data_IF_615596576098
#
_entry.id   IF_615596576098
#
_cell.length_a   1.000
_cell.length_b   1.000
_cell.length_c   1.000
_cell.angle_alpha   90.00
_cell.angle_beta   90.00
_cell.angle_gamma   90.00
#
_symmetry.space_group_name_H-M   'P 1'
#
loop_
_entity.id
_entity.type
_entity.pdbx_description
1 polymer ?
#
# COMPACT_ATOMS: atom_id res chain seq x y z
N UNK A 1 -6.36 21.01 5.80
CA UNK A 1 -6.19 20.45 6.52
C UNK A 1 -4.71 19.80 7.27
N UNK A 2 -4.39 19.57 8.15
CA UNK A 2 -3.13 19.32 8.54
C UNK A 2 -2.88 17.47 7.63
N UNK A 3 -2.01 17.49 7.23
CA UNK A 3 -2.26 15.65 7.05
C UNK A 3 -1.34 15.16 8.48
N UNK A 4 -2.36 13.95 8.75
CA UNK A 4 -1.87 12.82 9.37
C UNK A 4 -0.40 12.20 9.53
N UNK A 5 -0.16 12.66 7.67
CA UNK A 5 0.88 11.94 7.36
C UNK A 5 2.05 13.14 6.96
N UNK A 6 2.96 13.32 8.30
CA UNK A 6 4.45 13.79 8.35
C UNK A 6 5.12 12.57 8.82
N UNK A 7 6.73 13.19 8.28
CA UNK A 7 7.59 12.84 8.41
C UNK A 7 8.67 12.80 7.46
N UNK A 8 10.23 11.98 7.65
CA UNK A 8 11.13 11.50 6.72
C UNK A 8 11.61 10.09 6.14
N UNK A 9 10.73 9.27 6.27
CA UNK A 9 11.05 7.98 5.91
C UNK A 9 10.99 7.66 4.17
N UNK A 10 11.89 6.89 3.98
CA UNK A 10 11.91 6.50 2.16
C UNK A 10 10.92 7.36 1.64
N UNK A 11 9.48 6.78 2.02
CA UNK A 11 7.72 7.28 1.34
C UNK A 11 8.08 8.67 1.44
N UNK A 12 8.25 9.59 2.23
CA UNK A 12 7.91 11.03 2.96
C UNK A 12 9.40 11.54 1.61
N UNK A 13 10.36 10.79 1.69
CA UNK A 13 11.68 11.05 0.48
C UNK A 13 11.55 11.07 -0.79
N UNK A 14 10.25 10.08 -1.22
CA UNK A 14 10.37 9.61 -2.95
C UNK A 14 9.35 11.03 -3.18
N UNK A 15 9.87 11.21 -4.09
CA UNK A 15 8.98 12.46 -5.03
C UNK A 15 8.29 11.28 -5.83
N UNK A 16 8.90 10.73 -6.78
CA UNK A 16 7.62 10.04 -8.03
C UNK A 16 8.57 9.11 -8.72
N UNK A 17 7.38 7.89 -9.26
CA UNK A 17 7.97 7.19 -10.38
C UNK A 17 7.50 7.91 -11.49
N UNK A 18 8.66 7.07 -12.46
CA UNK A 18 8.31 7.51 -13.83
C UNK A 18 8.30 6.42 -15.16
N UNK A 19 7.94 6.62 -15.93
CA UNK A 19 8.18 5.80 -17.06
C UNK A 19 8.42 6.93 -18.59
N UNK A 20 9.98 6.20 -18.97
CA UNK A 20 10.16 6.92 -20.24
C UNK A 20 10.46 5.96 -21.37
N UNK A 21 10.55 6.28 -22.19
CA UNK A 21 11.19 6.08 -23.62
C UNK A 21 12.55 5.71 -23.75
N UNK A 22 13.54 5.21 -24.97
CA UNK A 22 14.70 4.82 -24.80
C UNK A 22 15.20 6.84 -25.39
N UNK A 23 14.26 8.05 -26.14
CA UNK A 23 14.70 9.24 -25.98
C UNK A 23 14.89 9.94 -25.16
N UNK A 24 13.99 9.80 -23.73
CA UNK A 24 13.91 10.11 -22.85
C UNK A 24 12.86 10.85 -22.32
N UNK A 25 11.87 10.91 -23.60
CA UNK A 25 10.26 11.32 -23.27
C UNK A 25 9.51 10.89 -22.56
N UNK A 26 8.99 11.61 -21.54
CA UNK A 26 8.39 11.31 -20.28
C UNK A 26 7.07 10.56 -20.31
N UNK A 27 6.60 9.15 -20.69
CA UNK A 27 5.16 8.83 -20.71
C UNK A 27 4.25 9.09 -19.24
N UNK A 28 4.80 8.78 -17.86
CA UNK A 28 3.85 8.67 -17.08
C UNK A 28 4.61 8.76 -15.57
N UNK A 29 4.27 9.52 -15.10
CA UNK A 29 4.72 9.91 -13.56
C UNK A 29 3.80 10.07 -12.59
N UNK A 30 3.85 9.35 -11.40
CA UNK A 30 3.22 9.29 -10.10
C UNK A 30 4.40 9.66 -8.53
N UNK A 31 2.94 10.02 -7.67
CA UNK A 31 3.90 9.96 -6.81
C UNK A 31 3.50 11.46 -6.10
N UNK A 32 3.76 11.84 -4.65
CA UNK A 32 3.20 13.56 -4.21
C UNK A 32 4.00 14.43 -4.69
N UNK A 33 5.44 14.18 -5.50
CA UNK A 33 5.98 15.47 -6.72
C UNK A 33 5.69 14.94 -7.87
N UNK A 34 4.69 14.16 -8.36
CA UNK A 34 5.09 14.48 -9.82
C UNK A 34 4.45 15.05 -10.50
N UNK A 35 3.96 16.37 -9.90
CA UNK A 35 3.65 17.57 -10.68
C UNK A 35 4.91 17.76 -11.06
N UNK A 36 5.97 18.39 -9.67
CA UNK A 36 6.76 18.96 -9.94
C UNK A 36 8.36 18.47 -10.77
N UNK A 37 8.25 16.94 -10.33
CA UNK A 37 9.06 16.14 -11.34
C UNK A 37 8.56 16.01 -13.22
N UNK A 38 7.06 15.99 -13.40
CA UNK A 38 6.61 17.14 -14.99
C UNK A 38 7.25 18.46 -15.03
N UNK A 39 7.20 19.01 -14.03
CA UNK A 39 7.68 20.71 -13.99
C UNK A 39 9.12 20.28 -14.27
N UNK A 40 9.86 20.04 -13.84
CA UNK A 40 11.80 19.73 -13.77
C UNK A 40 12.29 18.76 -15.14
N UNK A 41 11.03 18.18 -15.76
CA UNK A 41 11.25 16.86 -16.17
C UNK A 41 12.84 17.31 -17.74
N UNK A 42 12.66 18.43 -18.15
CA UNK A 42 13.72 18.67 -19.09
C UNK A 42 15.38 18.79 -18.39
N UNK A 43 15.25 19.53 -17.40
CA UNK A 43 16.65 19.16 -16.42
C UNK A 43 17.31 18.06 -15.64
N UNK A 44 16.24 17.01 -15.53
CA UNK A 44 16.46 15.97 -14.75
C UNK A 44 16.45 14.78 -15.66
N UNK A 45 16.24 14.99 -17.16
CA UNK A 45 16.67 13.98 -18.01
C UNK A 45 17.80 14.54 -18.82
N UNK A 46 18.23 15.88 -18.82
CA UNK A 46 19.56 16.18 -18.99
C UNK A 46 20.81 15.58 -18.43
N UNK A 47 20.21 15.77 -16.88
CA UNK A 47 21.12 14.83 -15.64
C UNK A 47 21.23 13.74 -15.78
N UNK A 48 20.07 12.90 -16.17
CA UNK A 48 20.36 11.35 -16.36
C UNK A 48 21.40 11.30 -17.28
N UNK A 49 20.88 12.03 -18.80
CA UNK A 49 21.52 11.45 -19.83
C UNK A 49 23.23 11.86 -19.52
N UNK A 50 23.50 12.98 -18.94
CA UNK A 50 25.14 13.22 -18.99
C UNK A 50 25.66 12.26 -17.62
N UNK A 51 24.97 11.65 -17.09
CA UNK A 51 25.49 11.07 -15.71
C UNK A 51 26.41 9.60 -16.74
N UNK A 52 26.55 9.10 -17.40
CA UNK A 52 27.81 8.08 -17.70
C UNK A 52 28.77 7.91 -16.55
N UNK A 53 29.11 8.53 -16.66
CA UNK A 53 30.53 8.52 -15.57
C UNK A 53 29.95 8.41 -13.78
N UNK A 54 29.35 8.69 -13.84
CA UNK A 54 28.97 8.47 -12.40
C UNK A 54 27.60 7.27 -11.93
N UNK A 55 27.03 6.63 -13.14
CA UNK A 55 26.19 5.97 -13.10
C UNK A 55 26.99 4.25 -12.73
N UNK A 56 25.78 4.03 -11.76
CA UNK A 56 26.55 2.81 -10.69
C UNK A 56 25.19 1.74 -11.37
N UNK A 57 25.76 0.82 -12.08
CA UNK A 57 24.92 -0.37 -12.85
C UNK A 57 24.86 -1.82 -11.44
N UNK A 58 24.00 -2.01 -11.12
CA UNK A 58 23.94 -3.44 -10.34
C UNK A 58 22.98 -4.10 -11.07
N UNK A 59 23.23 -5.58 -11.28
CA UNK A 59 22.54 -6.88 -12.18
C UNK A 59 22.12 -7.65 -10.84
N UNK A 60 21.03 -8.10 -11.11
CA UNK A 60 20.05 -8.96 -10.27
C UNK A 60 20.10 -10.10 -10.68
N UNK A 61 19.97 -11.44 -9.43
CA UNK A 61 20.34 -13.02 -9.99
C UNK A 61 19.44 -13.44 -10.91
N UNK A 62 17.84 -12.40 -11.04
CA UNK A 62 16.93 -12.69 -12.16
C UNK A 62 17.45 -12.07 -13.56
N UNK A 63 18.91 -11.32 -13.76
CA UNK A 63 19.32 -10.53 -15.30
C UNK A 63 18.47 -9.26 -15.00
N UNK A 64 17.63 -8.90 -14.06
CA UNK A 64 17.38 -7.31 -14.05
C UNK A 64 18.97 -6.40 -13.70
N UNK A 65 18.80 -5.33 -14.74
CA UNK A 65 19.52 -4.06 -14.41
C UNK A 65 19.17 -2.80 -13.81
N UNK A 66 19.60 -2.23 -12.84
CA UNK A 66 19.23 -1.22 -12.26
C UNK A 66 20.73 -0.37 -12.20
N UNK A 67 20.53 1.00 -13.37
CA UNK A 67 21.35 2.09 -12.88
C UNK A 67 20.81 2.89 -11.56
N UNK A 68 21.85 3.60 -11.33
CA UNK A 68 21.67 4.10 -9.99
C UNK A 68 22.47 5.78 -10.17
N UNK A 69 21.62 6.53 -10.11
CA UNK A 69 22.64 8.08 -10.79
C UNK A 69 22.17 8.61 -9.29
N UNK A 70 23.17 10.08 -9.47
CA UNK A 70 23.20 11.01 -8.21
C UNK A 70 22.80 12.14 -8.98
N UNK A 71 22.04 12.83 -9.00
CA UNK A 71 21.55 14.67 -9.94
C UNK A 71 21.75 15.38 -8.93
N UNK A 72 21.80 16.74 -8.65
CA UNK A 72 21.77 17.80 -7.99
C UNK A 72 20.72 18.88 -8.72
N UNK A 73 19.68 18.43 -8.38
CA UNK A 73 18.76 19.30 -8.93
C UNK A 73 17.51 20.02 -8.47
N UNK A 74 17.53 21.50 -8.11
CA UNK A 74 16.20 21.57 -6.97
C UNK A 74 15.02 21.46 -8.13
N UNK A 75 14.52 20.30 -6.34
CA UNK A 75 12.82 19.85 -6.78
C UNK A 75 12.09 20.36 -5.96
N UNK A 76 11.03 20.99 -6.01
CA UNK A 76 10.73 21.94 -4.64
C UNK A 76 10.11 20.81 -4.21
N UNK A 77 9.98 20.12 -2.52
CA UNK A 77 9.76 19.29 -1.63
C UNK A 77 8.19 19.02 -1.96
N UNK A 78 7.89 18.11 -1.56
CA UNK A 78 6.24 17.69 -2.00
C UNK A 78 5.42 17.97 -1.20
N UNK A 79 4.87 19.06 -1.15
CA UNK A 79 3.65 19.07 0.22
C UNK A 79 4.06 19.21 1.33
N UNK A 80 3.07 19.42 2.40
CA UNK A 80 3.24 19.92 3.70
C UNK A 80 3.61 18.50 4.25
N UNK A 81 3.61 17.04 3.95
CA UNK A 81 3.84 16.35 4.95
C UNK A 81 5.51 15.40 4.70
N UNK A 82 6.51 16.07 4.23
CA UNK A 82 7.87 15.94 4.27
C UNK A 82 8.55 16.46 5.23
N UNK A 83 9.39 16.05 6.25
CA UNK A 83 10.54 16.90 6.64
C UNK A 83 11.49 17.38 6.17
N UNK A 84 11.82 17.14 5.06
CA UNK A 84 12.99 17.38 4.01
C UNK A 84 12.65 18.69 3.38
N UNK A 85 13.59 19.92 4.29
CA UNK A 85 13.75 21.12 3.64
C UNK A 85 14.12 20.81 1.83
N UNK A 86 13.76 22.26 1.60
CA UNK A 86 14.23 22.37 0.32
C UNK A 86 15.68 22.71 0.10
N UNK A 87 16.96 22.28 1.00
CA UNK A 87 18.34 22.57 0.95
C UNK A 87 19.15 21.82 0.44
N UNK A 88 17.99 20.48 0.65
CA UNK A 88 19.04 18.97 -0.12
C UNK A 88 18.63 18.43 -1.50
N UNK A 89 19.46 19.23 -2.50
CA UNK A 89 19.60 19.60 -3.44
C UNK A 89 19.79 18.28 -4.42
N UNK A 90 20.17 17.19 -3.69
CA UNK A 90 20.85 15.54 -3.91
C UNK A 90 19.68 15.03 -4.52
N UNK A 91 19.43 14.10 -5.38
CA UNK A 91 18.33 13.11 -6.20
C UNK A 91 19.06 11.76 -6.42
N UNK A 92 18.43 11.08 -5.11
CA UNK A 92 18.61 9.90 -6.07
C UNK A 92 17.63 9.55 -7.20
N UNK A 93 18.29 8.82 -7.70
CA UNK A 93 17.82 8.34 -9.25
C UNK A 93 18.17 6.47 -9.51
N UNK A 94 16.65 5.49 -9.39
CA UNK A 94 17.11 4.38 -9.84
C UNK A 94 16.43 3.56 -11.13
N UNK A 95 16.53 3.55 -12.03
CA UNK A 95 16.32 2.99 -13.19
C UNK A 95 16.21 1.82 -13.67
N UNK A 96 15.18 0.87 -13.82
CA UNK A 96 15.07 -0.36 -13.94
C UNK A 96 14.80 -0.43 -15.86
N UNK A 97 15.19 -0.92 -16.42
CA UNK A 97 14.96 -1.57 -17.79
C UNK A 97 13.99 -2.63 -17.78
N UNK A 98 12.48 -2.23 -18.77
CA UNK A 98 11.34 -3.22 -18.45
C UNK A 98 11.63 -4.56 -20.12
N UNK A 99 13.00 -4.59 -19.96
CA UNK A 99 13.51 -5.95 -21.27
C UNK A 99 12.67 -5.18 -22.91
N UNK A 100 12.15 -3.73 -23.17
CA UNK A 100 11.39 -3.21 -24.07
C UNK A 100 12.15 -1.53 -23.77
N UNK A 101 12.12 -1.23 -25.16
CA UNK A 101 12.46 0.28 -25.03
C UNK A 101 12.01 1.48 -23.75
N UNK A 102 11.23 0.56 -23.01
CA UNK A 102 10.70 1.68 -21.93
C UNK A 102 11.79 1.48 -20.52
N UNK A 103 11.58 2.68 -19.74
CA UNK A 103 12.83 2.88 -18.84
C UNK A 103 11.92 3.17 -17.66
N UNK A 104 11.65 2.32 -16.11
CA UNK A 104 10.85 2.58 -14.89
C UNK A 104 12.01 3.42 -14.45
N UNK A 105 11.93 4.38 -13.87
CA UNK A 105 12.57 5.08 -12.84
C UNK A 105 12.03 5.62 -11.54
N UNK A 106 13.04 5.57 -10.52
CA UNK A 106 12.28 6.43 -9.42
C UNK A 106 13.24 7.82 -9.07
N UNK A 107 12.33 8.72 -8.38
CA UNK A 107 13.57 10.06 -7.87
C UNK A 107 12.94 9.62 -6.26
N UNK A 108 14.04 10.24 -5.38
CA UNK A 108 13.74 10.22 -4.16
C UNK A 108 14.97 11.23 -3.71
N UNK A 109 14.71 11.94 -2.60
CA UNK A 109 15.26 12.69 -1.69
C UNK A 109 16.39 11.54 -0.74
N UNK A 110 17.29 12.66 -0.34
CA UNK A 110 17.73 11.20 0.87
C UNK A 110 18.52 12.39 1.74
N UNK A 111 17.75 12.54 3.11
CA UNK A 111 18.65 13.50 4.18
C UNK A 111 20.35 12.74 4.26
N UNK A 112 21.07 13.76 3.91
CA UNK A 112 22.69 13.64 4.15
C UNK A 112 23.14 13.25 5.73
N UNK A 113 22.52 13.97 6.79
CA UNK A 113 22.34 13.73 8.13
C UNK A 113 21.83 11.86 8.51
N UNK A 114 21.34 11.35 8.19
CA UNK A 114 20.44 10.06 8.50
C UNK A 114 21.51 9.16 7.72
N UNK A 115 22.68 9.02 8.00
CA UNK A 115 23.94 8.14 7.33
C UNK A 115 23.29 6.66 8.00
N UNK A 116 22.84 6.56 9.31
CA UNK A 116 22.98 5.23 9.68
C UNK A 116 22.08 4.23 8.70
N UNK A 117 21.27 5.04 8.35
CA UNK A 117 20.06 3.40 7.10
C UNK A 117 20.20 3.49 6.08
N UNK A 118 21.51 4.07 5.26
CA UNK A 118 21.99 4.63 3.91
C UNK A 118 21.61 3.20 3.22
N UNK A 119 21.85 2.08 3.73
CA UNK A 119 21.66 0.67 3.05
C UNK A 119 20.11 -0.28 2.93
N UNK A 120 19.30 0.53 3.88
CA UNK A 120 18.03 -0.18 3.73
C UNK A 120 17.50 1.14 2.99
N UNK A 121 17.78 2.41 2.55
CA UNK A 121 16.69 3.84 2.02
C UNK A 121 17.23 3.01 0.54
N UNK A 122 18.66 2.58 0.16
CA UNK A 122 18.95 2.52 -1.19
C UNK A 122 18.15 0.70 -1.42
N UNK A 123 17.83 -0.15 -0.69
CA UNK A 123 17.45 -1.78 -0.96
C UNK A 123 15.88 -1.23 -0.86
N UNK A 124 15.57 -0.42 -0.15
CA UNK A 124 13.69 -0.07 -0.71
C UNK A 124 14.00 0.59 -2.02
N UNK A 125 14.34 2.02 -2.45
CA UNK A 125 14.44 2.08 -3.25
C UNK A 125 14.13 1.48 -4.76
N UNK A 126 15.42 0.14 -4.92
CA UNK A 126 15.42 -0.53 -5.63
C UNK A 126 14.24 -1.72 -5.39
N UNK A 127 13.36 -1.91 -4.12
CA UNK A 127 12.35 -2.47 -3.65
C UNK A 127 11.42 -2.43 -4.48
N UNK A 128 11.19 -0.56 -4.13
CA UNK A 128 9.88 0.29 -5.07
C UNK A 128 10.06 -0.38 -6.45
N UNK A 129 10.95 -0.04 -7.00
CA UNK A 129 11.41 -0.03 -8.65
C UNK A 129 11.34 -1.44 -9.34
N UNK A 130 11.66 -2.54 -8.59
CA UNK A 130 11.67 -3.58 -8.50
C UNK A 130 10.21 -4.72 -8.59
N UNK A 131 9.57 -4.00 -7.39
CA UNK A 131 8.38 -4.61 -7.28
C UNK A 131 7.08 -3.92 -8.33
N UNK A 132 7.52 -2.62 -8.36
CA UNK A 132 6.47 -1.72 -9.23
C UNK A 132 6.01 -2.05 -10.50
N UNK A 133 5.01 -2.13 -10.78
CA UNK A 133 3.48 -2.51 -11.76
C UNK A 133 3.04 -1.10 -12.11
N UNK A 134 3.32 -0.36 -11.89
CA UNK A 134 2.76 0.89 -12.27
C UNK A 134 2.96 0.94 -13.93
N UNK A 135 2.06 1.37 -14.50
CA UNK A 135 2.20 1.12 -16.03
C UNK A 135 1.71 2.72 -16.49
N UNK A 136 2.31 2.95 -18.10
CA UNK A 136 1.98 4.42 -18.48
C UNK A 136 0.53 4.52 -19.26
N UNK A 137 -0.61 4.36 -18.10
CA UNK A 137 -1.95 4.86 -18.49
C UNK A 137 -1.96 6.40 -19.19
N UNK A 138 -2.76 6.30 -20.31
CA UNK A 138 -3.37 7.58 -20.73
C UNK A 138 -4.44 8.06 -19.63
N UNK A 139 -4.52 9.56 -19.42
CA UNK A 139 -5.84 9.80 -19.08
C UNK A 139 -6.60 9.87 -19.57
N UNK A 140 -8.09 9.52 -19.42
CA UNK A 140 -9.32 9.69 -20.18
C UNK A 140 -9.67 11.12 -20.13
N UNK A 141 -10.04 11.63 -21.94
CA UNK A 141 -10.25 12.98 -22.33
C UNK A 141 -11.51 12.84 -23.25
N UNK A 142 -12.09 13.38 -23.99
CA UNK A 142 -13.12 13.57 -24.84
C UNK A 142 -12.49 12.69 -25.80
N UNK A 143 -11.16 13.23 -26.65
CA UNK A 143 -10.88 12.58 -27.87
C UNK A 143 -10.31 10.69 -27.43
N UNK A 144 -10.55 10.43 -26.33
CA UNK A 144 -10.05 9.12 -25.80
C UNK A 144 -10.73 7.83 -26.84
N UNK A 145 -10.06 6.67 -26.68
CA UNK A 145 -10.59 5.54 -27.44
C UNK A 145 -12.19 5.69 -26.71
N UNK A 146 -13.37 5.70 -27.97
CA UNK A 146 -14.82 5.94 -27.57
C UNK A 146 -15.40 4.00 -26.73
N UNK A 147 -14.53 2.69 -27.44
CA UNK A 147 -15.12 1.63 -27.27
C UNK A 147 -14.46 1.27 -26.03
N UNK A 148 -13.01 1.77 -25.12
CA UNK A 148 -12.75 1.78 -24.14
C UNK A 148 -13.49 3.06 -22.77
N UNK A 149 -13.76 3.90 -23.42
CA UNK A 149 -14.90 4.64 -22.92
C UNK A 149 -15.76 3.84 -22.30
N UNK A 150 -16.55 3.48 -22.76
CA UNK A 150 -18.15 2.75 -22.73
C UNK A 150 -18.01 1.51 -21.84
N UNK A 151 -16.32 1.07 -22.21
CA UNK A 151 -16.46 -0.68 -21.46
C UNK A 151 -16.22 0.29 -19.73
N UNK A 152 -15.10 1.19 -19.38
CA UNK A 152 -14.99 1.77 -18.39
C UNK A 152 -16.01 2.45 -17.62
N UNK A 153 -16.87 2.96 -18.60
CA UNK A 153 -18.54 3.03 -17.69
C UNK A 153 -19.28 2.54 -17.44
N UNK A 154 -19.02 0.73 -18.31
CA UNK A 154 -19.86 -0.24 -18.12
C UNK A 154 -19.68 -0.83 -16.83
N UNK A 155 -18.25 -0.94 -16.26
CA UNK A 155 -17.60 -1.20 -15.75
C UNK A 155 -17.78 -0.76 -13.94
N UNK A 156 -17.74 0.19 -14.00
CA UNK A 156 -17.82 1.87 -13.02
C UNK A 156 -19.10 1.75 -12.65
N UNK A 157 -20.08 1.37 -13.58
CA UNK A 157 -21.72 0.61 -13.09
C UNK A 157 -21.86 -0.50 -12.10
N UNK A 158 -21.34 -1.24 -12.74
CA UNK A 158 -21.13 -3.00 -12.57
C UNK A 158 -20.83 -2.56 -10.94
N UNK A 159 -20.00 -1.86 -10.59
CA UNK A 159 -19.01 -1.40 -9.40
C UNK A 159 -19.73 -1.01 -8.50
N UNK A 160 -20.67 0.29 -8.68
CA UNK A 160 -21.37 0.35 -8.09
C UNK A 160 -22.37 0.33 -7.49
N UNK A 161 -23.21 -1.25 -8.31
CA UNK A 161 -24.70 -1.76 -7.95
C UNK A 161 -23.84 -2.94 -7.23
N UNK A 162 -23.07 -3.46 -7.77
CA UNK A 162 -22.63 -4.42 -6.98
C UNK A 162 -21.68 -5.05 -5.79
N UNK A 163 -20.73 -3.70 -5.61
CA UNK A 163 -19.14 -4.07 -4.67
C UNK A 163 -19.66 -2.60 -3.94
N UNK A 164 -20.27 -1.37 -3.76
CA UNK A 164 -19.75 -0.49 -3.61
C UNK A 164 -20.31 -0.05 -2.14
N UNK A 165 -19.83 -0.13 -1.32
CA UNK A 165 -20.49 0.37 0.08
C UNK A 165 -20.69 2.01 0.08
N UNK A 166 -22.10 1.96 0.29
CA UNK A 166 -22.81 3.16 0.38
C UNK A 166 -22.69 3.63 1.79
N UNK A 167 -21.52 4.35 2.48
CA UNK A 167 -21.70 5.25 3.39
C UNK A 167 -22.37 6.84 3.03
N UNK A 168 -23.03 7.10 4.53
CA UNK A 168 -23.62 8.61 4.80
C UNK A 168 -22.98 9.55 3.88
N UNK A 169 -21.59 9.71 3.95
CA UNK A 169 -20.83 11.10 3.44
C UNK A 169 -19.64 10.07 2.34
N UNK A 170 -20.18 9.54 1.30
CA UNK A 170 -19.16 8.87 0.53
C UNK A 170 -18.97 9.83 -1.04
N UNK A 171 -17.34 9.60 -1.11
CA UNK A 171 -17.44 10.92 -2.62
C UNK A 171 -17.49 10.35 -3.62
N UNK A 172 -18.13 9.53 -3.91
CA UNK A 172 -18.70 8.53 -4.70
C UNK A 172 -19.06 9.71 -6.11
N UNK A 173 -20.42 10.05 -5.75
CA UNK A 173 -20.77 10.82 -6.94
C UNK A 173 -20.64 12.73 -6.73
N UNK A 174 -20.37 13.18 -5.48
CA UNK A 174 -20.11 14.49 -5.22
C UNK A 174 -19.02 14.91 -5.25
N UNK A 175 -17.56 13.77 -4.86
CA UNK A 175 -16.24 14.35 -4.85
C UNK A 175 -15.52 13.89 -5.68
N UNK A 176 -16.12 13.55 -7.03
CA UNK A 176 -15.20 13.09 -8.27
C UNK A 176 -14.80 11.53 -7.74
N UNK A 177 -15.51 10.57 -6.88
CA UNK A 177 -15.19 9.36 -7.11
C UNK A 177 -15.11 8.39 -8.26
N UNK A 178 -16.31 8.43 -8.68
CA UNK A 178 -16.65 7.52 -9.83
C UNK A 178 -15.91 7.83 -10.95
N UNK A 179 -15.67 9.51 -10.93
CA UNK A 179 -14.53 9.54 -12.27
C UNK A 179 -13.42 9.36 -12.11
N UNK A 180 -13.00 9.69 -10.63
CA UNK A 180 -11.20 9.16 -10.27
C UNK A 180 -11.57 7.66 -11.07
N UNK A 181 -12.34 6.74 -10.25
CA UNK A 181 -12.27 5.34 -10.84
C UNK A 181 -12.86 4.72 -12.28
N UNK A 182 -13.60 5.60 -12.88
CA UNK A 182 -13.53 5.48 -14.05
C UNK A 182 -12.47 5.43 -15.26
N UNK A 183 -11.54 6.94 -14.50
CA UNK A 183 -10.29 6.65 -15.33
C UNK A 183 -9.28 6.25 -15.03
N UNK A 184 -9.64 5.23 -13.89
CA UNK A 184 -8.57 4.10 -13.72
C UNK A 184 -8.68 3.34 -14.79
N UNK A 185 -10.06 2.06 -14.50
CA UNK A 185 -10.44 1.49 -15.49
C UNK A 185 -10.35 1.53 -17.02
N UNK A 186 -10.73 2.82 -16.98
CA UNK A 186 -9.94 3.35 -18.59
C UNK A 186 -8.83 2.63 -18.68
N UNK A 187 -7.51 3.20 -18.17
CA UNK A 187 -6.24 3.09 -18.36
C UNK A 187 -5.88 1.40 -18.57
N UNK A 188 -6.77 0.42 -17.90
CA UNK A 188 -6.78 -1.05 -17.89
C UNK A 188 -7.40 -1.34 -19.64
N UNK A 189 -8.22 -1.04 -19.83
CA UNK A 189 -9.12 -1.32 -20.68
C UNK A 189 -8.50 -0.39 -22.15
N UNK A 190 -7.89 0.55 -22.59
CA UNK A 190 -7.26 1.25 -23.57
C UNK A 190 -5.76 0.07 -23.69
N UNK A 191 -5.17 -0.42 -22.21
CA UNK A 191 -4.09 -1.21 -22.87
C UNK A 191 -4.50 -2.78 -23.34
N UNK A 192 -5.87 -3.51 -23.26
CA UNK A 192 -6.20 -4.64 -23.51
C UNK A 192 -5.50 -5.32 -22.09
N UNK A 193 -5.50 -4.41 -20.69
CA UNK A 193 -4.82 -5.04 -19.95
C UNK A 193 -6.16 -6.00 -19.09
N UNK A 194 -6.20 -6.97 -18.22
CA UNK A 194 -7.05 -6.73 -17.06
C UNK A 194 -6.99 -5.95 -16.07
N UNK A 195 -8.51 -5.33 -16.06
CA UNK A 195 -8.39 -4.74 -14.78
C UNK A 195 -8.16 -4.94 -13.32
N UNK A 196 -7.17 -4.14 -12.51
CA UNK A 196 -6.73 -4.93 -11.33
C UNK A 196 -7.73 -4.12 -10.43
N UNK A 197 -8.04 -5.23 -9.49
CA UNK A 197 -8.67 -4.90 -8.04
C UNK A 197 -7.81 -5.22 -6.63
N UNK A 198 -8.39 -4.51 -5.93
CA UNK A 198 -7.26 -4.59 -4.39
C UNK A 198 -8.44 -4.01 -3.51
N UNK A 199 -8.38 -5.40 -2.20
CA UNK A 199 -8.90 -5.29 -1.18
C UNK A 199 -7.89 -5.44 0.01
N UNK A 200 -7.53 -4.23 0.63
CA UNK A 200 -7.30 -4.61 2.04
C UNK A 200 -8.25 -5.22 3.12
N UNK A 201 -8.22 -6.47 3.24
CA UNK A 201 -9.19 -6.68 4.02
C UNK A 201 -8.96 -8.46 4.90
N UNK A 202 -9.63 -9.11 5.52
CA UNK A 202 -9.57 -9.93 5.84
C UNK A 202 -8.51 -10.77 6.59
N UNK A 203 -8.07 -10.07 7.65
CA UNK A 203 -6.90 -10.14 8.27
C UNK A 203 -6.50 -11.00 9.25
N UNK A 204 -8.12 -11.24 10.25
CA UNK A 204 -8.55 -12.53 11.15
C UNK A 204 -9.43 -12.01 11.42
N UNK A 205 -10.27 -13.37 12.34
CA UNK A 205 -11.47 -13.30 12.71
C UNK A 205 -11.43 -12.18 14.21
N UNK A 206 -12.04 -11.41 14.72
CA UNK A 206 -11.70 -10.64 16.09
C UNK A 206 -11.70 -11.68 17.36
N UNK A 207 -10.56 -11.32 18.05
CA UNK A 207 -10.40 -12.44 19.05
C UNK A 207 -11.79 -11.84 20.32
N UNK A 208 -12.39 -11.38 20.35
CA UNK A 208 -13.28 -11.31 21.07
C UNK A 208 -14.83 -12.11 21.04
N UNK A 209 -14.88 -13.75 21.45
CA UNK A 209 -15.80 -14.84 21.25
C UNK A 209 -17.59 -14.58 21.27
N UNK A 210 -17.75 -12.94 21.81
CA UNK A 210 -19.02 -12.60 21.70
C UNK A 210 -19.38 -11.88 20.22
N UNK A 211 -18.13 -11.54 19.31
CA UNK A 211 -18.46 -11.48 18.29
C UNK A 211 -18.52 -12.21 16.83
N UNK A 212 -17.89 -13.22 16.96
CA UNK A 212 -17.40 -14.31 16.30
C UNK A 212 -18.03 -15.71 16.40
N UNK A 213 -18.25 -16.38 15.38
CA UNK A 213 -18.36 -18.24 15.87
C UNK A 213 -17.30 -18.54 16.16
N UNK A 214 -16.23 -18.18 15.68
CA UNK A 214 -15.18 -19.48 15.78
C UNK A 214 -13.56 -18.14 15.36
N UNK A 215 -12.43 -18.89 15.21
CA UNK A 215 -11.65 -18.30 14.65
C UNK A 215 -11.30 -18.42 13.19
N UNK A 216 -11.74 -19.36 12.50
CA UNK A 216 -11.65 -19.67 10.79
C UNK A 216 -12.71 -18.79 10.13
N UNK A 217 -12.70 -18.73 9.19
CA UNK A 217 -13.90 -17.92 8.11
C UNK A 217 -15.00 -18.47 8.24
N UNK A 218 -15.96 -18.48 8.23
CA UNK A 218 -17.30 -18.83 8.53
C UNK A 218 -18.04 -18.04 6.96
N UNK A 219 -19.47 -18.29 7.00
CA UNK A 219 -20.50 -17.74 6.06
C UNK A 219 -20.35 -16.22 5.98
N UNK A 220 -19.47 -15.74 6.62
CA UNK A 220 -19.37 -14.17 6.77
C UNK A 220 -18.96 -14.23 5.28
N UNK A 221 -17.19 -14.78 5.97
CA UNK A 221 -16.23 -14.61 4.53
C UNK A 221 -16.36 -15.28 3.25
N UNK A 222 -17.35 -16.51 3.50
CA UNK A 222 -18.20 -17.06 1.87
C UNK A 222 -19.23 -16.21 1.23
N UNK A 223 -19.84 -15.40 1.94
CA UNK A 223 -20.63 -14.60 1.14
C UNK A 223 -19.99 -13.36 0.75
N UNK A 224 -18.85 -12.75 1.42
CA UNK A 224 -17.91 -11.88 0.69
C UNK A 224 -17.39 -12.41 -0.43
N UNK A 225 -16.57 -13.71 -0.32
CA UNK A 225 -16.27 -14.18 -1.51
C UNK A 225 -17.02 -14.35 -2.69
N UNK A 226 -18.27 -14.67 -2.59
CA UNK A 226 -19.21 -15.53 -3.77
C UNK A 226 -19.16 -13.80 -4.38
N UNK A 227 -20.22 -12.92 -3.60
CA UNK A 227 -20.13 -11.40 -4.04
C UNK A 227 -18.66 -11.01 -4.94
N UNK A 228 -18.04 -11.14 -4.46
CA UNK A 228 -16.26 -10.75 -5.27
C UNK A 228 -16.29 -11.39 -6.44
N UNK A 229 -16.47 -12.72 -6.38
CA UNK A 229 -16.34 -13.68 -7.94
C UNK A 229 -17.15 -13.57 -8.65
N UNK A 230 -18.76 -12.61 -8.30
CA UNK A 230 -19.63 -12.17 -9.10
C UNK A 230 -19.82 -11.27 -9.69
N UNK A 231 -19.42 -9.92 -8.51
CA UNK A 231 -18.45 -8.99 -9.66
C UNK A 231 -17.40 -9.34 -11.05
N UNK A 232 -16.96 -10.32 -10.43
CA UNK A 232 -15.37 -10.45 -11.10
C UNK A 232 -16.03 -11.18 -12.95
N UNK A 233 -16.80 -12.32 -12.64
CA UNK A 233 -17.70 -12.59 -13.57
C UNK A 233 -18.58 -11.77 -14.39
N UNK A 234 -19.13 -10.88 -13.78
CA UNK A 234 -19.68 -10.07 -14.21
C UNK A 234 -18.92 -8.73 -15.71
N UNK A 235 -17.41 -8.55 -14.71
CA UNK A 235 -16.30 -8.12 -15.32
C UNK A 235 -16.19 -8.33 -16.66
N UNK A 236 -15.97 -9.48 -16.44
CA UNK A 236 -15.18 -10.76 -17.85
C UNK A 236 -16.62 -10.65 -18.85
N UNK A 237 -17.54 -10.59 -18.12
CA UNK A 237 -18.86 -10.81 -19.28
C UNK A 237 -19.14 -9.11 -20.20
N UNK A 238 -18.39 -8.71 -19.66
CA UNK A 238 -18.39 -6.82 -20.41
C UNK A 238 -16.96 -6.69 -21.25
N UNK A 239 -16.03 -7.13 -20.64
CA UNK A 239 -14.40 -6.93 -21.25
C UNK A 239 -13.99 -8.43 -21.02
N UNK A 240 -13.35 -8.72 -22.14
CA UNK A 240 -12.67 -9.96 -22.49
C UNK A 240 -11.47 -10.64 -21.78
N UNK A 241 -10.34 -9.53 -21.54
CA UNK A 241 -9.25 -9.91 -20.60
C UNK A 241 -9.38 -9.63 -18.35
N UNK A 242 -11.12 -9.40 -18.42
CA UNK A 242 -11.72 -9.15 -17.46
C UNK A 242 -10.73 -9.12 -15.92
N UNK A 243 -11.11 -8.77 -14.99
CA UNK A 243 -10.19 -8.20 -13.83
C UNK A 243 -9.92 -9.52 -12.91
N UNK A 244 -9.02 -8.97 -12.23
CA UNK A 244 -8.35 -9.71 -11.11
C UNK A 244 -8.32 -9.14 -9.69
N UNK A 245 -9.29 -9.43 -8.98
CA UNK A 245 -8.60 -9.14 -7.52
C UNK A 245 -8.10 -9.42 -6.53
N UNK A 246 -6.91 -8.80 -5.94
CA UNK A 246 -6.23 -8.92 -5.31
C UNK A 246 -6.36 -8.48 -3.64
N UNK A 247 -6.97 -9.47 -2.59
CA UNK A 247 -6.80 -9.73 -1.27
C UNK A 247 -5.86 -9.71 -0.73
N UNK A 248 -5.45 -8.36 -0.24
CA UNK A 248 -4.19 -7.79 0.79
C UNK A 248 -4.65 -7.83 1.91
N UNK A 249 -4.14 -9.39 2.88
CA UNK A 249 -4.37 -9.48 4.24
C UNK A 249 -3.34 -8.59 5.08
N UNK A 250 -3.97 -7.87 5.45
CA UNK A 250 -3.14 -6.78 7.24
C UNK A 250 -3.50 -7.70 8.65
N UNK A 251 -3.48 -8.71 8.31
CA UNK A 251 -3.12 -9.76 9.18
C UNK A 251 -2.13 -9.38 10.21
N UNK A 252 -1.02 -9.55 9.86
CA UNK A 252 0.26 -9.31 10.29
C UNK A 252 0.61 -8.02 10.49
N UNK A 253 0.19 -6.97 9.75
CA UNK A 253 0.30 -5.90 10.19
C UNK A 253 -0.55 -5.24 11.75
N UNK A 254 -1.34 -6.07 11.66
CA UNK A 254 -1.71 -5.75 13.45
C UNK A 254 -2.33 -6.49 14.21
N UNK A 255 -1.40 -8.01 13.96
CA UNK A 255 -1.82 -8.99 15.12
C UNK A 255 -1.52 -8.84 16.37
N UNK A 256 -0.13 -7.82 16.60
CA UNK A 256 0.18 -8.13 17.90
C UNK A 256 -1.35 -6.38 18.34
N UNK A 257 -1.03 -5.84 17.72
CA UNK A 257 -1.87 -4.89 18.11
C UNK A 257 -3.49 -5.14 18.70
N UNK A 258 -3.91 -6.27 18.26
CA UNK A 258 -5.08 -6.72 18.23
C UNK A 258 -5.50 -7.95 19.56
N UNK A 259 -4.27 -8.28 19.83
CA UNK A 259 -3.85 -9.26 20.83
C UNK A 259 -4.54 -10.48 20.05
N UNK A 260 -3.59 -10.98 18.62
CA UNK A 260 -3.99 -12.29 17.96
C UNK A 260 -2.42 -12.97 17.46
N UNK A 261 -2.26 -13.81 17.93
CA UNK A 261 -1.34 -14.24 17.37
C UNK A 261 -0.61 -14.84 16.36
N UNK A 262 0.42 -14.45 15.64
CA UNK A 262 0.69 -14.46 14.05
C UNK A 262 0.46 -15.70 13.58
N UNK A 263 0.31 -16.98 13.96
CA UNK A 263 -0.09 -18.27 13.35
C UNK A 263 -1.35 -18.22 13.26
N UNK A 264 -2.23 -17.61 14.07
CA UNK A 264 -3.61 -17.64 14.41
C UNK A 264 -3.69 -16.77 12.53
N UNK A 265 -2.95 -16.00 11.86
CA UNK A 265 -3.22 -14.85 11.17
C UNK A 265 -2.76 -16.01 9.38
N UNK A 266 -2.07 -16.79 10.26
CA UNK A 266 -1.27 -17.30 8.60
C UNK A 266 -2.73 -18.49 8.85
N UNK A 267 -2.99 -19.28 9.78
CA UNK A 267 -4.07 -20.84 9.52
C UNK A 267 -5.13 -19.55 8.74
N UNK A 268 -6.16 -18.33 9.31
CA UNK A 268 -6.59 -17.67 9.19
C UNK A 268 -6.60 -17.84 7.49
N UNK A 269 -5.53 -16.86 7.20
CA UNK A 269 -5.50 -17.00 5.71
C UNK A 269 -5.53 -18.04 4.32
N UNK A 270 -4.69 -18.89 5.34
CA UNK A 270 -5.20 -20.71 4.73
C UNK A 270 -6.27 -21.18 4.57
N UNK A 271 -6.78 -20.90 5.73
CA UNK A 271 -8.82 -21.19 5.34
C UNK A 271 -9.43 -20.96 4.60
N UNK A 272 -9.22 -19.29 4.36
CA UNK A 272 -9.99 -18.25 3.42
C UNK A 272 -9.05 -18.62 2.28
N UNK A 273 -8.11 -19.33 1.65
CA UNK A 273 -7.57 -20.12 0.62
C UNK A 273 -8.40 -21.19 0.38
N UNK A 274 -8.55 -21.71 1.21
CA UNK A 274 -9.42 -23.21 0.60
C UNK A 274 -10.89 -23.06 0.57
N UNK A 275 -11.42 -22.32 1.51
CA UNK A 275 -12.65 -21.45 0.86
C UNK A 275 -12.62 -21.69 -0.47
N UNK A 276 -11.78 -20.47 -0.97
CA UNK A 276 -11.53 -19.80 -1.87
C UNK A 276 -11.59 -21.07 -3.83
N UNK A 277 -10.37 -22.07 -2.80
CA UNK A 277 -10.60 -23.14 -4.13
C UNK A 277 -11.60 -23.90 -4.14
N UNK A 278 -12.45 -23.91 -2.86
CA UNK A 278 -13.76 -24.67 -3.29
C UNK A 278 -15.03 -23.99 -3.77
N UNK A 279 -14.45 -22.50 -4.03
CA UNK A 279 -15.84 -22.17 -5.18
C UNK A 279 -15.13 -21.96 -6.29
N UNK A 280 -13.88 -21.85 -6.35
CA UNK A 280 -13.35 -21.82 -7.74
C UNK A 280 -12.94 -23.06 -8.23
N UNK A 281 -13.31 -24.22 -8.64
CA UNK A 281 -12.82 -25.46 -8.70
C UNK A 281 -11.58 -25.76 -9.99
N UNK A 282 -12.19 -24.73 -10.97
CA UNK A 282 -10.99 -24.38 -12.56
C UNK A 282 -10.36 -23.67 -12.36
N UNK A 283 -8.81 -23.87 -12.82
CA UNK A 283 -7.60 -23.13 -12.52
C UNK A 283 -7.64 -21.44 -12.78
N UNK A 284 -8.95 -21.28 -14.36
CA UNK A 284 -9.54 -20.06 -15.04
C UNK A 284 -9.96 -19.34 -13.38
N UNK A 285 -11.02 -20.00 -12.55
CA UNK A 285 -11.63 -18.95 -11.79
C UNK A 285 -10.85 -19.02 -10.64
N UNK A 286 -9.84 -19.44 -10.38
CA UNK A 286 -8.78 -19.54 -8.87
C UNK A 286 -7.72 -18.00 -9.40
N UNK A 287 -7.93 -17.89 -11.09
CA UNK A 287 -6.48 -16.88 -10.88
C UNK A 287 -7.32 -14.84 -11.06
N UNK A 288 -8.87 -15.64 -10.66
CA UNK A 288 -9.51 -14.56 -10.44
C UNK A 288 -9.46 -13.47 -9.13
N UNK A 289 -9.30 -14.00 -7.72
CA UNK A 289 -8.97 -13.66 -6.88
C UNK A 289 -7.58 -14.12 -6.31
N UNK A 290 -6.69 -12.57 -5.98
CA UNK A 290 -5.47 -13.59 -5.79
C UNK A 290 -4.83 -12.93 -4.63
N UNK A 291 -4.19 -13.89 -3.47
CA UNK A 291 -4.09 -13.30 -2.34
C UNK A 291 -2.66 -12.73 -1.75
N UNK A 292 -2.50 -11.53 -0.89
CA UNK A 292 -1.17 -11.17 -0.40
C UNK A 292 -1.00 -10.93 0.63
N UNK A 293 -0.42 -11.38 1.20
CA UNK A 293 0.24 -10.47 2.68
C UNK A 293 1.58 -10.12 2.86
N UNK A 294 1.94 -9.37 4.10
CA UNK A 294 3.43 -8.77 4.44
C UNK A 294 4.53 -9.80 3.71
N UNK A 295 4.51 -10.53 4.11
CA UNK A 295 5.68 -11.79 3.61
C UNK A 295 5.57 -11.77 2.21
N UNK A 296 4.65 -12.20 1.37
CA UNK A 296 4.59 -12.16 0.31
C UNK A 296 4.99 -10.57 -0.74
N UNK A 297 4.87 -9.48 0.13
CA UNK A 297 5.05 -8.03 -0.33
C UNK A 297 6.13 -7.84 -0.05
N UNK A 298 7.09 -8.20 1.08
CA UNK A 298 8.31 -8.18 1.17
C UNK A 298 9.82 -9.17 1.13
N UNK A 299 9.04 -10.11 1.43
CA UNK A 299 9.66 -11.46 1.29
C UNK A 299 10.00 -12.90 -0.16
N UNK A 300 9.22 -12.19 -1.19
CA UNK A 300 8.78 -13.14 -2.26
C UNK A 300 9.70 -13.32 -3.44
N UNK A 301 10.64 -12.10 -3.33
CA UNK A 301 11.47 -11.55 -4.42
C UNK A 301 13.15 -11.70 -3.95
N UNK A 302 13.57 -13.05 -4.20
CA UNK A 302 14.98 -13.23 -4.12
C UNK A 302 15.75 -12.65 -4.54
N UNK A 303 16.01 -11.96 -5.26
CA UNK A 303 16.61 -10.46 -5.82
C UNK A 303 17.08 -9.71 -4.68
N UNK A 304 16.00 -9.59 -4.03
CA UNK A 304 15.55 -8.02 -2.95
C UNK A 304 15.97 -8.74 -2.16
N UNK A 305 15.28 -9.70 -1.51
CA UNK A 305 15.77 -9.99 -0.39
C UNK A 305 17.17 -10.26 0.16
N UNK A 306 17.93 -11.14 -0.73
CA UNK A 306 19.41 -11.45 -0.61
C UNK A 306 20.09 -10.59 -0.63
N UNK A 307 19.33 -8.81 -1.01
CA UNK A 307 20.52 -7.73 -0.59
C UNK A 307 19.98 -6.91 0.66
N UNK A 308 19.17 -8.06 1.66
CA UNK A 308 18.56 -7.11 3.01
C UNK A 308 19.39 -6.94 3.52
N UNK A 309 20.70 -6.06 4.28
CA UNK A 309 21.46 -6.03 5.07
C UNK A 309 20.59 -6.84 6.34
N UNK A 310 21.02 -7.24 7.54
CA UNK A 310 20.59 -7.21 9.18
C UNK A 310 21.09 -6.29 9.44
N UNK A 311 22.30 -5.42 9.33
CA UNK A 311 22.76 -4.22 10.21
C UNK A 311 21.72 -3.51 10.41
N UNK A 312 20.55 -2.97 9.86
CA UNK A 312 19.48 -1.95 10.05
C UNK A 312 18.82 -2.50 11.43
N UNK A 313 19.36 -3.50 11.92
CA UNK A 313 17.74 -4.26 12.75
C UNK A 313 18.00 -3.63 14.17
N UNK A 314 19.49 -3.57 14.13
CA UNK A 314 20.20 -3.72 15.51
C UNK A 314 19.66 -2.13 16.27
N UNK A 315 18.94 -1.54 15.85
CA UNK A 315 18.74 -0.20 16.54
C UNK A 315 16.69 0.17 16.36
N UNK A 316 16.55 -0.92 15.63
CA UNK A 316 14.99 -1.05 15.32
C UNK A 316 14.25 -1.94 16.30
N UNK A 317 13.44 -1.11 17.17
CA UNK A 317 12.41 -1.90 18.36
C UNK A 317 10.87 -1.45 17.81
N UNK A 318 10.13 -2.24 17.70
CA UNK A 318 8.56 -1.96 17.59
C UNK A 318 8.23 -2.08 18.82
N UNK A 319 6.94 -1.42 19.26
CA UNK A 319 6.58 -1.65 20.64
C UNK A 319 5.41 -2.53 20.54
N UNK A 320 5.15 -3.63 21.39
CA UNK A 320 4.22 -4.37 21.32
C UNK A 320 3.30 -4.35 22.74
N UNK A 321 2.15 -3.62 22.77
CA UNK A 321 1.50 -3.16 24.36
C UNK A 321 0.79 -4.47 24.03
N UNK A 322 0.64 -5.34 23.90
CA UNK A 322 -0.04 -6.49 23.89
C UNK A 322 0.83 -7.91 23.74
N UNK A 323 0.46 -8.87 24.66
CA UNK A 323 1.21 -10.15 24.76
C UNK A 323 0.63 -10.67 23.57
N UNK A 324 1.45 -11.55 23.14
CA UNK A 324 0.87 -12.09 21.50
C UNK A 324 2.45 -12.96 21.15
N UNK A 325 2.66 -14.31 20.66
CA UNK A 325 3.49 -15.10 19.73
C UNK A 325 3.70 -14.59 18.60
N UNK A 326 4.95 -13.70 18.38
CA UNK A 326 5.22 -13.44 17.39
C UNK A 326 6.25 -14.32 16.23
N UNK A 327 6.14 -14.55 15.10
CA UNK A 327 6.55 -15.21 13.98
C UNK A 327 7.81 -14.25 13.62
N UNK A 328 9.31 -14.99 13.18
CA UNK A 328 10.63 -14.20 12.76
C UNK A 328 10.11 -13.07 11.51
N UNK A 329 9.84 -13.99 10.22
CA UNK A 329 9.55 -13.07 9.49
C UNK A 329 8.18 -12.19 9.23
N UNK A 330 7.14 -12.39 9.58
CA UNK A 330 6.00 -11.14 11.00
C UNK A 330 7.19 -9.71 11.23
N UNK A 331 7.72 -10.27 12.17
CA UNK A 331 8.18 -9.65 13.02
C UNK A 331 8.80 -8.59 11.72
N UNK A 332 9.85 -9.10 11.12
CA UNK A 332 11.09 -8.50 10.42
C UNK A 332 9.78 -7.43 9.02
N UNK A 333 8.74 -8.28 8.47
CA UNK A 333 7.48 -7.45 7.63
C UNK A 333 7.28 -6.03 8.58
N UNK A 334 7.40 -6.17 9.73
CA UNK A 334 6.68 -5.17 10.28
C UNK A 334 7.73 -4.07 10.53
N UNK A 335 8.85 -4.16 10.96
CA UNK A 335 10.14 -3.63 11.32
C UNK A 335 10.47 -2.86 9.67
N UNK A 336 10.13 -3.49 8.58
CA UNK A 336 10.75 -2.96 7.39
C UNK A 336 9.49 -2.12 7.26
N UNK A 337 7.98 -2.10 7.15
CA UNK A 337 6.62 -1.33 7.24
C UNK A 337 7.04 0.32 7.91
N UNK A 338 7.28 0.00 9.27
CA UNK A 338 7.62 0.93 9.70
C UNK A 338 8.82 2.08 9.26
N UNK A 339 10.03 1.53 9.27
CA UNK A 339 11.59 2.05 8.53
C UNK A 339 10.83 3.02 7.17
N UNK A 340 9.63 2.44 6.67
CA UNK A 340 9.96 2.67 5.23
C UNK A 340 9.04 3.58 5.16
N UNK A 341 7.83 3.91 6.29
CA UNK A 341 6.41 4.00 5.87
C UNK A 341 6.34 4.99 7.26
N UNK A 342 7.12 4.71 8.25
CA UNK A 342 6.14 5.77 9.60
C UNK A 342 6.56 7.03 9.42
N UNK A 343 4.73 7.71 10.35
CA UNK A 343 4.59 8.40 10.52
C UNK A 343 5.31 9.13 11.87
N UNK A 344 5.59 9.96 11.58
CA UNK A 344 6.37 10.84 13.38
C UNK A 344 5.28 10.89 14.19
N UNK A 345 5.39 10.13 15.25
CA UNK A 345 4.84 9.71 16.25
C UNK A 345 5.03 10.45 17.27
N UNK A 346 5.54 11.97 17.15
CA UNK A 346 5.70 13.25 18.05
C UNK A 346 5.21 13.81 17.28
N UNK A 347 4.92 14.00 16.13
CA UNK A 347 3.87 15.10 15.22
C UNK A 347 2.16 14.27 15.89
N UNK A 348 2.03 13.11 15.12
CA UNK A 348 0.42 12.44 15.68
C UNK A 348 0.47 12.33 17.03
N UNK A 349 0.98 12.93 18.25
CA UNK A 349 0.94 13.14 19.79
C UNK A 349 0.65 14.75 20.12
N UNK A 350 1.63 15.90 19.26
CA UNK A 350 1.11 17.11 18.74
C UNK A 350 -0.36 17.15 18.38
N UNK A 351 -0.55 16.60 17.73
CA UNK A 351 -2.17 16.97 17.19
C UNK A 351 -3.14 16.54 17.90
N UNK A 352 -3.08 15.62 18.70
CA UNK A 352 -3.68 14.97 19.98
C UNK A 352 -4.15 15.71 20.74
N UNK A 353 -2.53 16.98 21.05
CA UNK A 353 -2.77 17.62 21.89
C UNK A 353 -3.38 18.98 21.99
N UNK A 354 -3.26 19.05 20.86
CA UNK A 354 -3.50 20.66 19.62
C UNK A 354 -5.29 20.26 19.89
N UNK A 355 -5.59 19.27 19.99
CA UNK A 355 -7.33 19.08 19.49
C UNK A 355 -7.56 19.37 18.29
N UNK A 356 -7.18 18.55 17.63
CA UNK A 356 -7.04 18.53 15.53
C UNK A 356 -8.03 17.64 15.85
N UNK A 357 -9.51 18.67 14.98
CA UNK A 357 -10.54 17.55 15.10
C UNK A 357 -10.39 15.49 14.77
N UNK A 358 -9.48 15.86 13.59
CA UNK A 358 -9.80 14.39 13.02
C UNK A 358 -8.84 13.42 13.69
N UNK A 359 -7.75 14.16 13.85
CA UNK A 359 -6.72 13.30 14.82
C UNK A 359 -7.11 12.64 16.11
N UNK A 360 -7.97 13.70 17.06
CA UNK A 360 -8.63 13.46 18.49
C UNK A 360 -9.64 12.43 17.76
N UNK A 361 -10.62 12.71 16.94
CA UNK A 361 -11.55 11.52 16.79
C UNK A 361 -11.28 10.28 16.59
N UNK A 362 -10.17 10.03 15.70
CA UNK A 362 -9.77 8.69 15.41
C UNK A 362 -9.15 8.09 16.54
N UNK A 363 -8.24 8.78 17.23
CA UNK A 363 -7.84 8.29 18.73
C UNK A 363 -8.59 7.95 19.72
N UNK A 364 -9.66 8.77 19.53
CA UNK A 364 -10.56 8.81 20.53
C UNK A 364 -11.47 7.72 20.12
N UNK A 365 -12.22 6.72 18.85
CA UNK A 365 -12.61 6.08 18.50
C UNK A 365 -11.77 4.82 18.71
N UNK A 366 -10.46 5.01 18.37
CA UNK A 366 -9.70 3.21 18.29
C UNK A 366 -9.74 3.53 19.53
N UNK A 367 -9.36 4.30 20.43
CA UNK A 367 -8.99 3.84 21.89
C UNK A 367 -10.30 2.90 22.55
N UNK A 368 -11.52 3.57 22.25
CA UNK A 368 -12.84 3.10 23.06
C UNK A 368 -13.10 1.72 22.28
N UNK A 369 -12.56 1.51 21.08
CA UNK A 369 -12.82 0.36 20.26
C UNK A 369 -11.63 -0.74 20.95
N UNK A 370 -10.77 -0.03 20.49
CA UNK A 370 -9.27 -1.02 21.57
C UNK A 370 -9.90 -1.67 22.79
N UNK A 371 -10.29 -0.60 23.46
CA UNK A 371 -10.81 -0.61 25.50
C UNK A 371 -11.53 -2.06 25.23
N UNK A 372 -12.77 -2.02 24.27
CA UNK A 372 -13.68 -3.29 24.26
C UNK A 372 -13.42 -4.54 23.75
N UNK A 373 -12.49 -4.46 22.71
CA UNK A 373 -11.68 -5.76 22.16
C UNK A 373 -10.92 -6.78 23.12
N UNK A 374 -9.81 -5.45 23.52
CA UNK A 374 -8.76 -6.37 24.41
C UNK A 374 -8.98 -6.61 25.93
N UNK A 375 -10.48 -5.95 26.46
CA UNK A 375 -10.92 -6.21 27.35
C UNK A 375 -11.07 -7.72 28.24
N UNK A 376 -11.01 -9.05 27.59
CA UNK A 376 -10.84 -10.21 27.83
C UNK A 376 -9.64 -10.50 27.23
N UNK A 377 -8.60 -10.12 27.04
CA UNK A 377 -7.62 -10.49 26.51
C UNK A 377 -7.05 -10.98 27.55
N UNK A 378 -5.87 -12.37 27.89
CA UNK A 378 -5.43 -12.56 28.95
C UNK A 378 -4.67 -12.01 29.78
N UNK A 379 -3.95 -10.91 29.05
CA UNK A 379 -2.79 -9.65 29.49
C UNK A 379 -3.43 -8.99 30.26
N UNK A 380 -4.55 -8.27 29.51
CA UNK A 380 -5.59 -7.35 30.12
C UNK A 380 -6.89 -7.30 31.22
N UNK A 381 -7.66 -8.64 30.93
CA UNK A 381 -8.90 -8.63 31.53
C UNK A 381 -8.04 -8.74 33.42
N UNK A 382 -6.68 -8.94 33.68
CA UNK A 382 -6.39 -8.92 35.02
C UNK A 382 -6.13 -7.84 35.10
N UNK A 383 -6.20 -6.89 34.44
CA UNK A 383 -5.77 -4.92 34.87
C UNK A 383 -6.75 -4.47 35.31
N UNK A 384 -6.97 -3.39 36.60
CA UNK A 384 -7.88 -1.90 36.52
C UNK A 384 -7.97 -1.41 35.33
N UNK A 385 -9.78 -1.47 35.59
CA UNK A 385 -10.12 -0.35 34.41
C UNK A 385 -9.23 0.69 33.88
N UNK A 386 -8.46 1.61 34.86
CA UNK A 386 -7.62 2.82 34.18
C UNK A 386 -6.19 2.02 33.51
N UNK A 387 -5.64 0.54 34.12
CA UNK A 387 -4.97 -0.07 33.38
C UNK A 387 -5.10 -0.44 32.01
N UNK A 388 -6.51 -0.91 32.04
CA UNK A 388 -6.77 -1.58 30.69
C UNK A 388 -7.29 -0.11 29.59
N UNK A 389 -7.21 1.02 30.02
CA UNK A 389 -7.47 2.70 29.48
C UNK A 389 -5.99 2.67 28.48
N UNK A 390 -5.46 2.21 29.98
CA UNK A 390 -3.73 3.02 29.54
C UNK A 390 -3.73 2.15 28.40
N UNK A 391 -3.50 0.84 27.92
CA UNK A 391 -2.99 0.07 27.35
C UNK A 391 -4.09 -0.20 26.25
N UNK A 392 -5.23 0.18 26.01
CA UNK A 392 -6.34 0.90 24.87
C UNK A 392 -5.59 1.80 24.20
N UNK A 393 -5.10 3.07 24.97
CA UNK A 393 -4.53 4.04 24.36
C UNK A 393 -3.08 3.78 23.79
N UNK A 394 -1.96 3.37 24.42
CA UNK A 394 -1.05 2.79 23.87
C UNK A 394 -1.29 1.57 22.52
N UNK A 395 -2.19 1.29 22.45
CA UNK A 395 -2.42 0.21 20.96
C UNK A 395 -3.13 1.08 20.50
N UNK A 396 -4.03 2.39 20.39
CA UNK A 396 -4.82 3.10 19.48
C UNK A 396 -3.30 3.74 18.75
N UNK A 397 -2.42 3.79 19.58
CA UNK A 397 -1.20 4.79 18.78
C UNK A 397 -0.50 4.02 18.01
N UNK A 398 -0.41 2.52 18.02
CA UNK A 398 0.17 1.68 16.94
C UNK A 398 -0.52 1.72 16.01
N UNK A 399 -2.11 0.96 16.63
CA UNK A 399 -2.53 1.20 14.99
C UNK A 399 -3.09 2.20 14.14
N UNK A 400 -2.45 3.68 14.95
CA UNK A 400 -2.88 4.67 13.97
C UNK A 400 -1.49 4.84 13.25
N UNK A 401 -0.35 4.94 13.68
CA UNK A 401 0.92 4.74 13.23
C UNK A 401 0.65 3.64 12.28
N UNK A 402 0.57 2.63 12.50
CA UNK A 402 0.52 1.52 11.61
C UNK A 402 -0.20 1.47 10.63
N UNK A 403 -1.76 1.94 10.74
CA UNK A 403 -2.56 2.01 9.71
C UNK A 403 -2.19 3.00 8.65
N UNK A 404 -1.94 4.02 9.43
CA UNK A 404 -1.11 5.20 8.49
C UNK A 404 0.12 4.21 7.37
N UNK A 405 0.96 3.78 8.06
CA UNK A 405 1.67 2.78 7.18
C UNK A 405 1.55 2.05 6.52
N UNK A 406 0.40 1.12 6.75
CA UNK A 406 -0.07 0.63 5.49
C UNK A 406 -0.70 0.65 4.70
N UNK A 407 -1.60 1.68 5.23
CA UNK A 407 -2.09 2.50 4.00
C UNK A 407 -1.21 3.03 3.19
N UNK A 408 -0.19 3.93 3.15
CA UNK A 408 0.95 4.09 2.85
C UNK A 408 2.16 2.63 2.06
N UNK A 409 1.81 1.60 2.46
CA UNK A 409 2.49 -0.19 2.00
C UNK A 409 1.21 0.35 0.69
N UNK A 410 0.07 -0.25 1.15
CA UNK A 410 -1.28 -0.03 0.45
C UNK A 410 -1.43 1.25 -0.83
N UNK A 411 -0.82 1.96 -0.30
CA UNK A 411 -0.77 3.57 -1.11
C UNK A 411 0.86 3.14 -2.18
N UNK A 412 1.63 2.75 -1.98
CA UNK A 412 2.90 2.36 -2.44
C UNK A 412 2.80 1.38 -3.05
N UNK A 413 1.88 0.33 -2.61
CA UNK A 413 1.83 -1.42 -3.52
C UNK A 413 0.30 -0.62 -4.62
N UNK A 414 -0.76 -0.42 -4.80
CA UNK A 414 -0.99 1.01 -5.26
C UNK A 414 -0.17 1.00 -6.84
N UNK A 415 1.20 1.26 -6.23
CA UNK A 415 2.39 2.10 -6.64
C UNK A 415 2.88 1.17 -7.30
N UNK A 416 2.80 -0.24 -6.19
CA UNK A 416 3.87 -1.69 -6.94
C UNK A 416 2.99 -2.80 -7.30
N UNK A 417 2.16 -3.33 -6.74
CA UNK A 417 1.10 -4.06 -7.90
C UNK A 417 0.53 -3.20 -9.10
N UNK A 418 0.42 -3.77 -9.99
CA UNK A 418 -0.56 -3.40 -11.03
C UNK A 418 -1.43 -2.06 -11.10
N UNK A 419 -1.26 -1.65 -9.69
CA UNK A 419 -2.91 -0.83 -9.17
C UNK A 419 -2.79 0.69 -8.99
N UNK A 420 -3.37 0.61 -9.91
CA UNK A 420 -4.02 2.37 -9.89
C UNK A 420 -5.41 1.84 -9.26
N UNK A 421 -5.54 1.31 -8.09
CA UNK A 421 -6.65 0.38 -7.56
C UNK A 421 -7.44 1.45 -6.83
N UNK A 422 -8.91 0.93 -6.48
CA UNK A 422 -10.14 1.43 -5.80
C UNK A 422 -9.72 0.90 -4.60
N UNK A 423 -9.40 1.74 -3.74
CA UNK A 423 -9.92 0.98 -2.38
C UNK A 423 -10.96 1.83 -1.60
N UNK A 424 -12.38 0.32 -1.52
CA UNK A 424 -12.76 0.39 -0.89
C UNK A 424 -12.36 0.43 0.92
N UNK A 425 -12.55 0.94 1.31
CA UNK A 425 -11.97 1.00 3.27
C UNK A 425 -12.67 -0.87 3.43
N UNK A 426 -12.73 -1.45 4.52
CA UNK A 426 -13.22 -2.62 4.92
C UNK A 426 -14.67 -2.84 5.47
N UNK A 427 -15.19 -1.71 4.89
CA UNK A 427 -16.98 -1.65 5.10
C UNK A 427 -17.47 -2.34 3.73
N UNK A 428 -16.80 -2.37 2.42
CA UNK A 428 -17.08 -3.36 1.63
C UNK A 428 -18.52 -4.28 1.89
N UNK A 429 -18.27 -5.19 3.12
CA UNK A 429 -19.32 -6.45 3.66
C UNK A 429 -20.11 -6.11 4.67
N UNK A 430 -21.10 -5.16 4.30
CA UNK A 430 -22.26 -5.12 5.32
C UNK A 430 -23.21 -5.76 4.26
N UNK A 431 -23.68 -6.82 5.23
CA UNK A 431 -24.19 -7.83 4.64
C UNK A 431 -25.80 -6.60 4.61
N UNK A 432 -26.77 -6.45 4.07
CA UNK A 432 -28.07 -5.66 3.36
C UNK A 432 -28.82 -6.87 4.92
#
# INVERSE_FOLDING_TARGET
MPALNRGSSVYHSTYALYWRDSSGKLLAVEGNGAKEVRQVWPQLWEGIAASDKNRITSRLPSGRQIDSIQIKLDIPTPGEGSYLGSEDQWKHIHELQDGSDLTLGIVTSRDSSKSANAALYSWFEKFLICRTEFKPFQTLTDSSNADARRIAVQISELFDDKLRNCAQNDQWSTGGGREYFMNRVYGFVDKGLPVILCLPAFPCKSPNPQKVGGTYPDAAEYYALVTALDFLKGVSSIYEPGAVLWIISDGHVFSDCIGVDDIKVDIYKEKLMEMHRELCPDEKSRGTIQFMGLKEIFLSDPDLTNLLSPTWREGTRLAHPIETELTEDAELCRQLMMEMCQTDREYLRKLVQDQEPHALQLYRGLSRFMQADLGRHPSVEKLSTKQQKKVANSVATEMILVSQTGARIDESERRQTKKRTMTAKSSIFKPR
#
